data_IF_744325370430
#
_entry.id   IF_744325370430
#
_cell.length_a   1.000
_cell.length_b   1.000
_cell.length_c   1.000
_cell.angle_alpha   90.00
_cell.angle_beta   90.00
_cell.angle_gamma   90.00
#
_symmetry.space_group_name_H-M   'P 1'
#
loop_
_entity.id
_entity.type
_entity.pdbx_description
1 polymer ?
#
# COMPACT_ATOMS: atom_id res chain seq x y z
N UNK A 1 2.94 3.16 -13.86
CA UNK A 1 1.72 3.69 -13.01
C UNK A 1 0.63 2.83 -12.88
N UNK A 2 0.05 2.62 -14.02
CA UNK A 2 -1.35 1.57 -14.26
C UNK A 2 -1.39 0.67 -12.38
N UNK A 3 -0.45 0.05 -12.89
CA UNK A 3 -0.73 -1.73 -12.02
C UNK A 3 -0.33 -1.08 -10.51
N UNK A 4 0.06 0.05 -9.95
CA UNK A 4 0.84 0.30 -8.74
C UNK A 4 -1.43 0.82 -8.52
N UNK A 5 -1.81 1.89 -9.01
CA UNK A 5 -2.85 2.50 -9.06
C UNK A 5 -4.05 1.83 -8.91
N UNK A 6 -4.15 0.89 -9.88
CA UNK A 6 -4.61 -0.50 -9.81
C UNK A 6 -4.97 -0.98 -8.05
N UNK A 7 -3.47 -1.71 -7.89
CA UNK A 7 -3.54 -2.39 -6.49
C UNK A 7 -3.92 -1.63 -5.37
N UNK A 8 -3.54 -0.29 -5.14
CA UNK A 8 -3.88 0.58 -4.44
C UNK A 8 -5.71 1.11 -4.08
N UNK A 9 -6.42 0.95 -6.05
CA UNK A 9 -7.56 1.24 -5.55
C UNK A 9 -8.25 0.20 -5.19
N UNK A 10 -7.59 -0.92 -5.15
CA UNK A 10 -8.36 -2.51 -5.19
C UNK A 10 -8.68 -2.92 -3.56
N UNK A 11 -7.44 -1.92 -2.71
CA UNK A 11 -6.58 -2.30 -1.58
C UNK A 11 -7.74 -1.33 -0.64
N UNK A 12 -8.67 -0.21 -1.06
CA UNK A 12 -9.01 0.51 -0.79
C UNK A 12 -10.61 0.08 -0.73
N UNK A 13 -10.83 -0.14 -1.71
CA UNK A 13 -11.96 -1.31 -1.99
C UNK A 13 -12.39 -1.90 -0.98
N UNK A 14 -11.30 -2.93 -0.71
CA UNK A 14 -11.84 -3.99 -0.11
C UNK A 14 -11.61 -3.54 2.08
N UNK A 15 -11.07 -2.66 1.97
CA UNK A 15 -10.79 -1.78 3.39
C UNK A 15 -12.18 -1.52 3.20
N UNK A 16 -12.78 -0.76 2.80
CA UNK A 16 -14.40 -0.09 2.93
C UNK A 16 -15.26 -1.20 3.09
N UNK A 17 -15.06 -1.99 2.01
CA UNK A 17 -16.18 -3.33 2.38
C UNK A 17 -15.75 -4.45 3.35
N UNK A 18 -14.84 -3.99 4.40
CA UNK A 18 -14.54 -4.83 5.44
C UNK A 18 -15.26 -4.43 6.92
N UNK A 19 -15.99 -4.81 7.15
CA UNK A 19 -17.19 -4.52 8.09
C UNK A 19 -16.53 -4.83 9.82
N UNK A 20 -14.97 -5.19 9.65
CA UNK A 20 -14.24 -5.47 10.90
C UNK A 20 -13.99 -4.00 11.56
N UNK A 21 -14.40 -3.74 12.93
CA UNK A 21 -13.73 -2.63 13.97
C UNK A 21 -12.12 -2.96 14.20
N UNK A 22 -11.34 -2.62 13.45
CA UNK A 22 -9.90 -2.56 13.72
C UNK A 22 -9.67 -1.59 14.63
N UNK A 23 -8.68 -1.70 15.75
CA UNK A 23 -8.28 -0.05 16.45
C UNK A 23 -7.70 0.71 15.95
N UNK A 24 -6.88 0.84 15.02
CA UNK A 24 -5.79 1.84 14.33
C UNK A 24 -6.75 1.56 12.51
N UNK A 25 -7.92 1.35 12.20
CA UNK A 25 -8.87 1.54 11.30
C UNK A 25 -8.75 2.61 10.53
N UNK A 26 -8.82 3.84 11.23
CA UNK A 26 -8.50 5.11 10.88
C UNK A 26 -6.72 5.64 10.06
N UNK A 27 -6.07 4.84 10.96
CA UNK A 27 -4.83 5.24 10.27
C UNK A 27 -4.06 4.60 9.25
N UNK A 28 -4.23 3.33 8.88
CA UNK A 28 -4.88 2.41 7.83
C UNK A 28 -5.53 3.50 6.65
N UNK A 29 -6.58 3.62 6.70
CA UNK A 29 -7.42 4.58 5.76
C UNK A 29 -6.53 6.04 5.19
N UNK A 30 -5.66 6.35 6.26
CA UNK A 30 -5.19 7.59 6.06
C UNK A 30 -3.51 7.54 4.96
N UNK A 31 -3.32 6.24 6.08
CA UNK A 31 -1.69 6.41 4.91
C UNK A 31 -2.32 5.54 3.53
N UNK A 32 -3.43 5.21 3.53
CA UNK A 32 -3.73 4.41 2.17
C UNK A 32 -4.05 5.85 1.17
N UNK A 33 -4.65 6.68 1.69
CA UNK A 33 -5.12 7.82 0.94
C UNK A 33 -3.79 8.76 0.69
N UNK A 34 -2.69 8.66 1.86
CA UNK A 34 -1.57 9.11 1.32
C UNK A 34 -0.53 8.46 0.30
N UNK A 35 -0.62 7.10 -0.22
CA UNK A 35 -0.25 6.50 -0.42
C UNK A 35 -1.29 6.59 -1.87
N UNK A 36 -2.25 6.37 -2.37
CA UNK A 36 -2.84 6.87 -3.49
C UNK A 36 -2.86 8.38 -3.73
N UNK A 37 -2.39 9.48 -3.41
CA UNK A 37 -2.04 10.54 -3.34
C UNK A 37 -0.74 10.61 -4.19
N UNK A 38 0.30 9.96 -3.68
CA UNK A 38 1.70 9.93 -3.97
C UNK A 38 1.85 9.30 -5.37
N UNK A 39 0.95 7.84 -5.93
CA UNK A 39 0.61 7.56 -6.64
C UNK A 39 -0.19 8.01 -7.88
N UNK A 40 -0.56 9.10 -7.98
CA UNK A 40 -1.67 10.26 -8.83
C UNK A 40 -0.60 11.39 -8.87
N UNK A 41 -0.22 12.17 -7.65
CA UNK A 41 0.06 13.48 -7.51
C UNK A 41 1.49 13.77 -7.93
N UNK A 42 2.43 12.94 -7.33
CA UNK A 42 4.14 12.79 -7.20
C UNK A 42 4.95 11.71 -7.54
N UNK A 43 6.15 12.00 -7.10
CA UNK A 43 7.14 11.10 -7.90
C UNK A 43 7.12 10.01 -7.06
N UNK A 44 7.08 8.83 -7.17
CA UNK A 44 6.99 7.97 -6.18
C UNK A 44 7.79 7.39 -5.64
N UNK A 45 7.95 8.30 -3.85
CA UNK A 45 9.11 7.91 -2.97
C UNK A 45 9.21 6.61 -2.72
N UNK A 46 9.81 5.55 -2.88
CA UNK A 46 9.86 4.32 -2.64
C UNK A 46 9.85 3.92 -1.21
N UNK A 47 11.23 4.31 -0.44
CA UNK A 47 10.69 4.21 0.99
C UNK A 47 10.00 4.67 1.37
N UNK A 48 9.41 5.73 1.00
CA UNK A 48 8.36 6.38 1.72
C UNK A 48 6.95 5.54 1.69
N UNK A 49 6.73 4.92 0.54
CA UNK A 49 5.71 4.27 0.23
C UNK A 49 5.97 2.51 0.66
N UNK A 50 7.13 2.22 0.99
CA UNK A 50 7.22 0.83 2.32
C UNK A 50 6.91 1.24 3.48
N UNK A 51 8.10 2.45 3.99
CA UNK A 51 7.09 2.72 5.03
C UNK A 51 5.44 2.99 5.35
N UNK A 52 4.59 3.78 4.71
CA UNK A 52 3.43 3.45 4.88
C UNK A 52 2.62 1.89 4.75
N UNK A 53 3.18 1.19 3.92
CA UNK A 53 3.00 -0.30 3.73
C UNK A 53 3.03 -1.07 4.61
N UNK A 54 4.06 -0.47 5.64
CA UNK A 54 4.39 -1.60 7.08
C UNK A 54 3.42 -0.80 7.96
N UNK A 55 3.40 0.74 7.85
CA UNK A 55 2.06 1.27 8.48
C UNK A 55 0.63 0.35 8.42
N UNK A 56 0.20 0.43 7.91
CA UNK A 56 -0.95 -0.37 7.29
C UNK A 56 -1.04 -1.65 7.35
N UNK A 57 0.09 -2.54 7.39
CA UNK A 57 0.20 -3.78 8.21
C UNK A 57 0.12 -4.04 9.08
N UNK A 58 0.72 -3.07 10.08
CA UNK A 58 0.43 -3.16 11.35
C UNK A 58 -0.76 -2.80 12.18
N UNK A 59 -1.38 -1.71 11.03
CA UNK A 59 -3.16 -1.81 11.52
C UNK A 59 -4.04 -2.60 11.46
N UNK A 60 -3.70 -3.29 10.39
CA UNK A 60 -4.75 -4.38 9.86
C UNK A 60 -4.27 -5.74 10.93
N UNK A 61 -3.14 -5.81 11.25
CA UNK A 61 -3.11 -6.95 12.01
C UNK A 61 -2.94 -8.24 11.15
N UNK A 62 -2.48 -9.33 11.73
CA UNK A 62 -2.16 -10.61 10.81
C UNK A 62 -3.83 -11.50 10.26
N UNK A 63 -4.54 -10.46 9.98
CA UNK A 63 -6.20 -10.74 9.26
C UNK A 63 -5.67 -11.01 7.53
N UNK A 64 -5.63 -12.39 7.37
CA UNK A 64 -5.55 -12.74 6.34
C UNK A 64 -6.47 -12.24 4.97
N UNK A 65 -7.33 -11.75 5.14
CA UNK A 65 -8.49 -11.28 4.38
C UNK A 65 -7.97 -9.82 3.00
N UNK A 66 -7.00 -9.15 4.49
CA UNK A 66 -6.89 -8.20 3.00
C UNK A 66 -5.15 -8.33 2.38
N UNK A 67 -4.82 -9.41 3.22
CA UNK A 67 -3.45 -9.87 3.42
C UNK A 67 -2.87 -10.19 1.61
N UNK A 68 -3.48 -10.55 0.86
CA UNK A 68 -3.38 -10.64 -0.54
C UNK A 68 -3.74 -9.46 -1.61
N UNK A 69 -4.19 -8.22 -1.04
CA UNK A 69 -4.09 -7.18 -1.86
C UNK A 69 -3.09 -6.00 -1.75
N UNK A 70 -2.62 -6.20 -0.17
CA UNK A 70 -1.72 -5.61 0.53
C UNK A 70 -0.68 -6.09 0.04
N UNK A 71 -0.07 -7.97 -0.44
CA UNK A 71 1.21 -8.12 -1.00
C UNK A 71 1.33 -7.63 -2.64
N UNK A 72 0.05 -7.40 -3.41
CA UNK A 72 0.13 -7.23 -4.67
C UNK A 72 0.16 -5.53 -4.32
N UNK A 73 -0.47 -4.61 -3.45
CA UNK A 73 0.43 -3.41 -3.45
C UNK A 73 2.15 -3.18 -3.63
N UNK A 74 2.24 -4.13 -2.80
CA UNK A 74 4.13 -4.33 -2.45
C UNK A 74 4.90 -4.91 -3.13
N UNK A 75 4.18 -5.60 -3.83
CA UNK A 75 4.80 -6.11 -5.50
C UNK A 75 4.77 -5.13 -6.32
N UNK A 76 3.85 -4.32 -6.01
CA UNK A 76 4.15 -3.00 -7.49
C UNK A 76 5.01 -1.91 -6.83
N UNK A 77 4.70 -1.72 -5.47
CA UNK A 77 6.01 -0.47 -5.20
C UNK A 77 7.15 -0.87 -5.20
N UNK A 78 7.49 -2.83 -5.08
CA UNK A 78 8.83 -2.98 -5.44
C UNK A 78 9.36 -3.17 -7.02
N UNK A 79 8.32 -3.60 -7.91
CA UNK A 79 8.78 -3.13 -8.98
C UNK A 79 8.91 -1.68 -9.79
N UNK A 80 8.54 -0.63 -8.86
CA UNK A 80 8.70 0.83 -9.14
C UNK A 80 10.41 1.14 -8.09
N UNK A 81 10.21 0.24 -7.78
CA UNK A 81 11.88 1.01 -6.62
C UNK A 81 12.98 -0.20 -6.71
N UNK A 82 13.21 -0.70 -7.85
CA UNK A 82 13.99 -1.75 -8.11
C UNK A 82 15.28 -0.59 -9.09
N UNK A 83 16.25 0.21 -8.12
CA UNK A 83 17.50 0.90 -8.78
C UNK A 83 18.05 -0.45 -9.53
N UNK A 84 18.40 0.12 -10.82
CA UNK A 84 19.44 -0.97 -11.46
C UNK A 84 20.24 -1.17 -10.75
N UNK A 85 20.57 -2.43 -10.16
CA UNK A 85 21.84 -2.65 -8.79
C UNK A 85 22.76 -2.50 -9.82
N UNK A 86 23.56 -1.77 -9.90
CA UNK A 86 24.99 -1.40 -10.55
C UNK A 86 25.62 -2.49 -10.45
N UNK A 87 25.70 -3.22 -11.37
CA UNK A 87 26.75 -4.27 -11.51
C UNK A 87 28.25 -3.50 -11.72
N UNK A 88 28.81 -3.28 -10.19
CA UNK A 88 29.90 -2.73 -10.35
C UNK A 88 31.10 -3.97 -9.21
#
# INVERSE_FOLDING_TARGET
MAGLRTAVSRLRRQLAAHPAEFPDRAIAEDELAALAAMTVHGVPEVPRMRRSLLLIAGALGSMSALSGALSEVRRAVDLFGEPPRGRG
#
